data_IF_696822404445
#
_entry.id   IF_696822404445
#
_cell.length_a   1.000
_cell.length_b   1.000
_cell.length_c   1.000
_cell.angle_alpha   90.00
_cell.angle_beta   90.00
_cell.angle_gamma   90.00
#
_symmetry.space_group_name_H-M   'P 1'
#
loop_
_entity.id
_entity.type
_entity.pdbx_description
1 polymer ?
#
# COMPACT_ATOMS: atom_id res chain seq x y z
N UNK A 1 5.64 2.15 -3.82
CA UNK A 1 6.25 2.46 -2.46
C UNK A 1 7.06 1.71 -1.75
N UNK A 2 8.61 2.35 -1.55
CA UNK A 2 9.20 1.89 -0.53
C UNK A 2 9.24 1.34 0.79
N UNK A 3 9.04 0.04 1.43
CA UNK A 3 8.80 -0.13 2.67
C UNK A 3 10.00 -0.76 3.01
N UNK A 4 10.47 0.12 4.32
CA UNK A 4 11.59 -0.49 4.84
C UNK A 4 11.90 -1.69 5.94
N UNK A 5 10.89 -1.76 6.42
CA UNK A 5 10.08 -2.78 7.54
C UNK A 5 9.93 -4.14 6.60
N UNK A 6 9.43 -4.10 5.77
CA UNK A 6 9.08 -5.53 4.85
C UNK A 6 10.48 -5.96 3.71
N UNK A 7 11.45 -5.04 3.77
CA UNK A 7 12.48 -5.20 3.09
C UNK A 7 13.66 -6.07 4.30
N UNK A 8 13.37 -5.46 5.48
CA UNK A 8 14.55 -6.01 6.50
C UNK A 8 13.43 -7.36 6.93
N UNK A 9 12.56 -8.03 6.88
CA UNK A 9 11.84 -9.25 7.07
C UNK A 9 12.02 -10.41 5.59
N UNK A 10 12.28 -9.36 4.07
CA UNK A 10 12.49 -10.10 2.98
C UNK A 10 14.53 -10.49 3.00
N UNK A 11 14.98 -9.57 3.07
CA UNK A 11 16.63 -9.74 3.35
C UNK A 11 17.41 -10.40 4.27
N UNK A 12 16.92 -10.14 5.49
CA UNK A 12 17.42 -10.40 6.68
C UNK A 12 16.72 -10.60 7.72
N UNK A 13 16.29 -11.97 7.52
CA UNK A 13 15.19 -12.83 8.50
C UNK A 13 16.32 -12.94 10.03
N UNK A 14 17.03 -13.40 9.83
CA UNK A 14 17.95 -13.64 11.11
C UNK A 14 18.48 -12.26 11.61
N UNK A 15 18.42 -11.33 11.26
CA UNK A 15 19.50 -10.24 11.24
C UNK A 15 20.16 -9.71 11.93
N UNK A 16 20.97 -11.01 10.87
CA UNK A 16 22.60 -10.91 10.58
C UNK A 16 23.20 -9.61 10.13
N UNK A 17 22.42 -8.86 9.39
CA UNK A 17 23.21 -7.76 8.53
C UNK A 17 22.67 -6.74 10.46
N UNK A 18 21.58 -6.29 10.20
CA UNK A 18 20.99 -5.71 11.28
C UNK A 18 22.13 -5.34 12.21
N UNK A 19 22.49 -6.70 13.00
CA UNK A 19 23.01 -7.11 14.09
C UNK A 19 24.60 -6.07 13.89
N UNK A 20 25.00 -6.82 12.85
CA UNK A 20 26.18 -6.45 12.45
C UNK A 20 26.95 -4.71 12.23
N UNK A 21 25.51 -4.12 12.06
CA UNK A 21 26.11 -2.84 11.52
C UNK A 21 25.36 -1.85 12.70
N UNK A 22 24.81 -2.42 13.68
CA UNK A 22 23.76 -1.91 14.57
C UNK A 22 23.90 -2.64 15.91
N UNK A 23 24.88 -2.85 16.49
CA UNK A 23 25.38 -3.59 17.23
C UNK A 23 24.46 -3.15 19.09
N UNK A 24 24.42 -1.74 19.31
CA UNK A 24 23.05 -2.14 19.94
C UNK A 24 21.77 -2.73 20.44
N UNK A 25 21.35 -3.43 18.81
CA UNK A 25 20.68 -4.47 18.75
C UNK A 25 20.49 -5.56 18.65
N UNK A 26 21.85 -6.14 18.79
CA UNK A 26 22.48 -7.26 18.73
C UNK A 26 21.77 -8.85 19.52
N UNK A 27 21.48 -8.55 20.59
CA UNK A 27 20.80 -8.94 21.55
C UNK A 27 19.53 -8.84 20.97
N UNK A 28 18.75 -8.06 20.66
CA UNK A 28 17.08 -7.96 19.87
C UNK A 28 16.77 -9.13 19.50
N UNK A 29 15.91 -10.31 19.28
CA UNK A 29 15.40 -11.10 18.35
C UNK A 29 15.03 -10.92 17.44
N UNK A 30 15.28 -11.56 16.21
CA UNK A 30 15.12 -11.12 14.84
C UNK A 30 13.75 -10.70 14.52
N UNK A 31 12.85 -11.47 15.14
CA UNK A 31 10.87 -10.99 14.81
C UNK A 31 11.02 -9.59 15.69
N UNK A 32 11.81 -8.89 16.19
CA UNK A 32 11.71 -7.24 16.52
C UNK A 32 12.55 -6.25 15.90
N UNK A 33 13.62 -6.85 14.89
CA UNK A 33 14.04 -5.86 14.32
C UNK A 33 14.04 -5.21 13.23
N UNK A 34 12.40 -5.70 12.27
CA UNK A 34 11.50 -4.88 11.36
C UNK A 34 11.08 -3.51 12.29
N UNK A 35 10.99 -3.67 13.39
CA UNK A 35 10.48 -2.36 14.81
C UNK A 35 10.69 -2.77 15.82
N UNK A 36 12.25 -2.01 15.84
CA UNK A 36 12.51 -2.04 17.43
C UNK A 36 12.14 -0.96 18.44
N UNK A 37 10.98 -0.65 17.72
CA UNK A 37 10.36 0.45 18.54
C UNK A 37 9.51 0.27 19.20
N UNK A 38 8.94 -0.72 18.38
CA UNK A 38 7.60 -2.08 19.33
C UNK A 38 8.31 -3.07 20.35
N UNK A 39 9.39 -3.05 20.92
CA UNK A 39 9.83 -4.10 21.88
C UNK A 39 9.21 -3.71 22.96
N UNK A 40 8.72 -4.94 23.69
CA UNK A 40 8.47 -4.65 24.76
C UNK A 40 9.32 -4.41 26.14
N UNK A 41 8.82 -3.38 26.89
CA UNK A 41 9.42 -3.03 27.91
C UNK A 41 10.29 -4.22 28.92
N UNK A 42 9.24 -5.33 28.83
CA UNK A 42 9.97 -6.15 29.50
C UNK A 42 11.21 -6.83 28.96
N UNK A 43 11.42 -6.86 27.86
CA UNK A 43 12.40 -7.45 27.19
C UNK A 43 13.38 -6.10 26.77
N UNK A 44 12.99 -5.23 26.45
CA UNK A 44 14.04 -3.90 27.00
C UNK A 44 14.92 -3.95 27.96
N UNK A 45 14.43 -4.06 29.30
CA UNK A 45 14.88 -4.41 30.95
C UNK A 45 16.37 -5.48 30.32
N UNK A 46 15.64 -6.98 29.71
CA UNK A 46 15.85 -8.02 29.66
C UNK A 46 17.31 -7.92 28.42
N UNK A 47 17.28 -7.02 28.00
CA UNK A 47 18.27 -7.33 26.86
C UNK A 47 19.09 -5.86 26.79
N UNK A 48 18.78 -5.16 28.08
CA UNK A 48 19.54 -3.33 28.29
C UNK A 48 19.56 -2.60 27.12
N UNK A 49 18.45 -2.91 26.12
CA UNK A 49 18.03 -1.99 25.24
C UNK A 49 17.16 -0.90 25.46
N UNK A 50 17.05 0.07 25.67
CA UNK A 50 16.02 1.50 26.34
C UNK A 50 16.10 2.20 24.41
N UNK A 51 14.57 2.04 24.30
CA UNK A 51 14.11 2.80 22.91
C UNK A 51 13.70 4.28 23.37
N UNK A 52 14.70 4.81 22.89
CA UNK A 52 14.80 6.26 22.99
C UNK A 52 16.15 6.96 23.45
N UNK A 53 17.11 5.83 24.15
CA UNK A 53 18.05 6.55 24.51
C UNK A 53 19.00 5.50 23.89
N UNK A 54 19.28 4.30 24.19
CA UNK A 54 20.28 3.34 23.11
C UNK A 54 19.81 2.92 22.04
N UNK A 55 18.36 3.20 21.54
CA UNK A 55 18.15 3.03 20.10
C UNK A 55 16.97 4.14 19.83
N UNK A 56 17.17 4.98 18.82
CA UNK A 56 16.08 6.12 18.58
C UNK A 56 14.52 5.53 18.34
N UNK A 57 13.73 6.23 18.78
CA UNK A 57 12.43 6.29 17.91
C UNK A 57 12.44 6.66 16.25
N UNK A 58 11.68 5.58 15.24
CA UNK A 58 11.63 6.23 14.30
C UNK A 58 11.15 8.17 13.95
N UNK A 59 11.65 8.25 12.99
CA UNK A 59 11.96 9.92 12.89
C UNK A 59 10.41 10.33 11.96
N UNK A 60 10.17 9.16 11.70
CA UNK A 60 8.83 9.35 10.47
C UNK A 60 8.03 7.92 10.94
N UNK A 61 6.49 8.39 10.99
CA UNK A 61 5.81 6.97 11.03
C UNK A 61 5.38 6.39 9.63
N UNK A 62 6.08 5.67 9.12
CA UNK A 62 5.90 4.85 7.89
C UNK A 62 4.43 4.82 7.08
N UNK A 63 3.47 4.60 8.53
CA UNK A 63 2.36 4.00 8.28
C UNK A 63 1.84 5.36 8.27
N UNK A 64 1.55 6.14 8.40
CA UNK A 64 1.13 7.52 8.31
C UNK A 64 1.40 8.02 7.15
N UNK A 65 2.89 8.42 6.81
CA UNK A 65 2.98 9.19 5.72
C UNK A 65 2.85 8.47 4.06
N UNK A 66 2.76 6.88 4.32
CA UNK A 66 1.99 6.43 3.16
C UNK A 66 0.85 7.00 3.22
N UNK A 67 -0.01 6.63 3.62
CA UNK A 67 -1.60 7.23 3.77
C UNK A 67 -1.71 8.69 3.46
N UNK A 68 -0.65 9.96 4.02
CA UNK A 68 -0.95 11.14 3.34
C UNK A 68 -0.47 11.13 1.95
N UNK A 69 0.66 10.37 1.52
CA UNK A 69 1.19 10.54 0.16
C UNK A 69 -0.12 9.80 -1.03
N UNK A 70 -0.67 8.61 -0.27
CA UNK A 70 -1.61 8.10 -1.13
C UNK A 70 -2.82 9.11 -1.20
N UNK A 71 -3.53 9.96 -0.36
CA UNK A 71 -4.41 10.68 -0.42
C UNK A 71 -3.83 12.18 -1.08
N UNK A 72 -2.82 12.71 -0.92
CA UNK A 72 -1.93 13.87 -1.94
C UNK A 72 -1.90 13.14 -3.17
N UNK A 73 -1.41 12.73 -3.51
CA UNK A 73 -0.76 12.07 -4.75
C UNK A 73 -2.46 10.85 -5.68
N UNK A 74 -3.05 10.67 -5.28
CA UNK A 74 -4.13 9.11 -5.75
C UNK A 74 -4.78 10.00 -7.10
N UNK A 75 -5.23 11.01 -6.63
CA UNK A 75 -6.16 11.83 -7.95
C UNK A 75 -5.40 12.12 -9.00
N UNK A 76 -3.73 12.51 -8.57
CA UNK A 76 -2.92 12.70 -9.39
C UNK A 76 -3.09 11.91 -10.72
N UNK A 77 -3.14 10.38 -10.03
CA UNK A 77 -3.47 9.16 -11.54
C UNK A 77 -4.32 9.28 -11.96
N UNK A 78 -5.55 9.70 -12.02
CA UNK A 78 -6.81 9.94 -12.94
C UNK A 78 -6.92 10.86 -13.83
N UNK A 79 -5.79 12.09 -13.32
CA UNK A 79 -5.51 13.23 -13.77
C UNK A 79 -4.54 12.77 -15.17
N UNK A 80 -3.29 12.17 -14.46
CA UNK A 80 -2.09 11.78 -15.77
C UNK A 80 -2.65 10.94 -16.85
N UNK A 81 -3.72 10.14 -16.32
CA UNK A 81 -4.51 8.87 -17.23
C UNK A 81 -5.77 9.54 -18.41
N UNK A 82 -6.04 10.85 -18.07
CA UNK A 82 -6.68 11.68 -18.41
C UNK A 82 -5.89 12.68 -19.68
N UNK A 83 -4.62 12.54 -18.91
CA UNK A 83 -3.71 13.61 -19.93
C UNK A 83 -3.29 12.82 -21.24
N UNK A 84 -3.13 11.64 -20.97
CA UNK A 84 -3.14 10.42 -22.07
C UNK A 84 -3.75 10.18 -23.26
N UNK A 85 -5.05 10.79 -23.31
CA UNK A 85 -5.98 11.25 -24.35
C UNK A 85 -5.45 11.98 -25.52
N UNK A 86 -4.66 12.86 -25.16
CA UNK A 86 -3.69 13.95 -26.00
C UNK A 86 -2.98 13.06 -26.47
N UNK A 87 -2.89 12.74 -28.03
CA UNK A 87 -1.60 12.21 -28.43
C UNK A 87 -0.78 12.88 -28.89
N UNK A 88 -0.17 14.02 -28.53
CA UNK A 88 0.99 14.49 -28.00
C UNK A 88 1.77 14.56 -27.27
N UNK A 89 1.02 14.61 -25.92
CA UNK A 89 1.71 13.89 -24.45
C UNK A 89 1.72 12.78 -24.69
N UNK A 90 1.04 11.61 -25.49
CA UNK A 90 0.89 10.40 -25.27
C UNK A 90 2.40 10.15 -26.14
N UNK A 91 2.66 10.86 -27.28
CA UNK A 91 3.83 10.30 -27.89
C UNK A 91 5.31 10.89 -27.25
N UNK A 92 4.78 11.82 -26.13
CA UNK A 92 6.58 11.76 -25.37
C UNK A 92 6.73 11.65 -24.26
N UNK A 93 5.54 10.99 -24.06
CA UNK A 93 5.48 9.87 -22.77
C UNK A 93 6.31 8.44 -22.92
N UNK A 94 7.60 8.21 -21.97
CA UNK A 94 7.82 7.51 -22.09
C UNK A 94 7.75 6.04 -21.15
N UNK A 95 6.47 5.53 -21.98
CA UNK A 95 5.54 4.62 -20.98
C UNK A 95 6.36 3.05 -21.23
N UNK A 96 6.53 2.27 -20.80
CA UNK A 96 6.69 0.89 -20.74
C UNK A 96 6.44 0.41 -21.81
N UNK A 97 6.44 -1.01 -22.42
CA UNK A 97 5.18 -1.27 -23.68
C UNK A 97 4.01 -1.88 -22.91
N UNK A 98 4.32 -2.67 -21.99
CA UNK A 98 2.92 -3.03 -21.36
C UNK A 98 2.18 -1.57 -21.06
N UNK A 99 2.78 -0.58 -20.30
CA UNK A 99 1.83 0.27 -20.12
C UNK A 99 1.50 1.33 -21.82
N UNK A 100 1.79 1.08 -22.38
CA UNK A 100 1.58 1.82 -23.72
C UNK A 100 0.31 0.84 -23.88
N UNK A 101 0.09 -0.07 -23.85
CA UNK A 101 -1.02 -0.85 -24.81
C UNK A 101 -2.23 -1.13 -23.38
N UNK A 102 -2.27 -0.58 -21.91
CA UNK A 102 -2.96 -0.43 -21.03
C UNK A 102 -3.47 0.81 -21.34
N UNK A 103 -2.76 2.03 -22.18
CA UNK A 103 -3.24 2.91 -22.17
C UNK A 103 -4.44 3.24 -23.43
N UNK A 104 -3.84 2.52 -24.57
CA UNK A 104 -4.70 2.12 -25.66
C UNK A 104 -6.02 1.62 -25.84
N UNK A 105 -5.46 0.34 -24.76
CA UNK A 105 -6.61 -0.29 -24.83
C UNK A 105 -7.92 1.02 -23.63
N UNK A 106 -7.45 1.43 -22.35
CA UNK A 106 -8.56 2.46 -22.08
C UNK A 106 -9.01 3.52 -22.80
N UNK A 107 -8.05 3.59 -24.05
CA UNK A 107 -8.74 5.11 -24.88
C UNK A 107 -9.82 4.34 -25.65
N UNK A 108 -9.53 2.82 -26.37
CA UNK A 108 -10.45 2.39 -27.14
C UNK A 108 -11.87 1.36 -26.56
N UNK A 109 -12.01 0.97 -25.72
CA UNK A 109 -12.82 0.88 -24.55
C UNK A 109 -13.98 2.18 -25.06
N UNK A 110 -15.16 1.62 -25.38
CA UNK A 110 -16.23 2.35 -25.42
C UNK A 110 -16.85 2.47 -24.07
N UNK A 111 -17.14 4.37 -23.79
CA UNK A 111 -17.66 4.45 -22.72
C UNK A 111 -19.12 3.54 -22.34
N UNK A 112 -19.38 3.09 -21.04
CA UNK A 112 -20.42 2.46 -20.66
C UNK A 112 -20.92 3.66 -20.43
N UNK A 113 -22.02 3.82 -20.79
CA UNK A 113 -23.02 4.55 -20.59
C UNK A 113 -23.04 4.79 -19.47
N UNK A 114 -22.98 6.26 -19.01
CA UNK A 114 -24.26 6.85 -17.89
C UNK A 114 -25.85 6.76 -17.86
N UNK A 115 -25.85 6.24 -17.82
CA UNK A 115 -27.41 6.09 -17.57
C UNK A 115 -28.16 6.56 -16.51
N UNK A 116 -28.41 7.60 -16.40
CA UNK A 116 -29.40 8.65 -15.47
C UNK A 116 -30.85 8.65 -16.59
N UNK A 117 -31.93 7.90 -16.09
CA UNK A 117 -32.93 8.37 -16.12
C UNK A 117 -34.06 7.36 -15.83
N UNK A 118 -34.80 7.68 -14.78
CA UNK A 118 -36.03 7.53 -13.65
C UNK A 118 -37.08 6.80 -14.00
N UNK A 119 -37.89 5.65 -13.10
CA UNK A 119 -38.59 5.49 -12.53
C UNK A 119 -39.98 5.12 -13.49
N UNK A 120 -40.14 3.76 -13.23
CA UNK A 120 -41.44 3.40 -12.76
C UNK A 120 -41.81 1.89 -11.98
N UNK A 121 -42.82 2.22 -11.19
CA UNK A 121 -43.12 0.42 -10.43
C UNK A 121 -43.72 -0.27 -11.39
N UNK A 122 -43.81 -1.61 -10.85
CA UNK A 122 -45.33 -2.57 -10.90
C UNK A 122 -44.41 -3.84 -9.87
N UNK A 123 -45.58 -4.00 -8.95
CA UNK A 123 -45.51 -4.95 -7.80
C UNK A 123 -45.71 -6.63 -9.12
N UNK A 124 -45.11 -7.34 -8.34
CA UNK A 124 -45.61 -8.74 -8.96
C UNK A 124 -45.12 -9.68 -7.21
N UNK A 125 -45.62 -9.93 -6.46
CA UNK A 125 -45.89 -10.94 -5.40
C UNK A 125 -45.60 -12.74 -6.41
N UNK A 126 -44.90 -13.61 -6.35
CA UNK A 126 -45.45 -14.92 -6.33
C UNK A 126 -44.17 -15.67 -5.78
N UNK A 127 -44.65 -16.55 -4.63
CA UNK A 127 -44.33 -17.44 -3.82
C UNK A 127 -43.03 -18.33 -3.57
N UNK A 128 -42.37 -18.10 -2.74
CA UNK A 128 -41.28 -19.37 -1.98
C UNK A 128 -42.06 -19.70 -0.95
N UNK A 129 -43.19 -20.76 -1.17
CA UNK A 129 -43.06 -21.80 -0.57
C UNK A 129 -42.43 -22.96 -0.19
N UNK A 130 -41.73 -23.28 0.99
CA UNK A 130 -41.90 -24.32 1.19
C UNK A 130 -41.09 -25.48 1.00
N UNK A 131 -39.99 -25.79 1.79
CA UNK A 131 -39.12 -27.08 1.88
C UNK A 131 -38.91 -26.90 3.54
N UNK A 132 -39.11 -27.17 4.67
CA UNK A 132 -39.23 -28.41 5.33
C UNK A 132 -38.28 -29.45 4.72
N UNK A 133 -37.40 -29.84 5.72
CA UNK A 133 -37.13 -30.23 7.40
C UNK A 133 -35.74 -30.49 8.01
#
# INVERSE_FOLDING_TARGET
>A
MYNPRKRVRDNDPEGTFIKRWVPELEAVPSNHLDRPERLPLHLQNELDVTIGETYPYPVVDYEQERQEVLETFGDLRAESEAAFSDPEVFRRASLSPKSQRMVEEALNEPSLATDDGNTQASASQAALSQFDK
#
